data_IF_316471427712
#
_entry.id   IF_316471427712
#
_cell.length_a   1.000
_cell.length_b   1.000
_cell.length_c   1.000
_cell.angle_alpha   90.00
_cell.angle_beta   90.00
_cell.angle_gamma   90.00
#
_symmetry.space_group_name_H-M   'P 1'
#
loop_
_entity.id
_entity.type
_entity.pdbx_description
1 polymer ?
#
# COMPACT_ATOMS: atom_id res chain seq x y z
N UNK A 1 -3.82 18.87 -66.40
CA UNK A 1 -2.91 19.06 -65.27
C UNK A 1 -4.15 18.33 -64.01
N UNK A 2 -3.88 16.65 -63.89
CA UNK A 2 -4.39 15.80 -63.18
C UNK A 2 -4.31 15.94 -61.85
N UNK A 3 -4.85 16.31 -60.79
CA UNK A 3 -4.87 16.39 -59.42
C UNK A 3 -5.10 14.76 -58.82
N UNK A 4 -3.89 14.28 -58.20
CA UNK A 4 -3.69 13.17 -57.52
C UNK A 4 -4.40 13.37 -56.34
N UNK A 5 -5.94 12.61 -56.01
CA UNK A 5 -5.82 13.02 -54.19
C UNK A 5 -5.24 11.31 -53.88
N UNK A 6 -4.61 11.68 -52.68
CA UNK A 6 -4.09 10.56 -52.35
C UNK A 6 -4.80 10.59 -50.77
N UNK A 7 -6.07 9.61 -50.87
CA UNK A 7 -6.61 9.52 -49.50
C UNK A 7 -5.96 8.44 -48.53
N UNK A 8 -5.28 9.31 -47.51
CA UNK A 8 -4.68 8.09 -46.02
C UNK A 8 -6.00 7.86 -45.50
N UNK A 9 -5.74 6.24 -45.46
CA UNK A 9 -6.77 5.59 -44.54
C UNK A 9 -5.80 5.28 -43.56
N UNK A 10 -6.32 6.34 -43.00
CA UNK A 10 -6.15 5.89 -41.16
C UNK A 10 -6.67 4.16 -40.61
N UNK A 11 -6.13 3.03 -40.35
CA UNK A 11 -6.30 1.99 -40.16
C UNK A 11 -6.78 2.42 -38.58
N UNK A 12 -7.92 2.81 -37.61
CA UNK A 12 -8.10 2.32 -36.60
C UNK A 12 -8.06 0.77 -35.97
N UNK A 13 -6.97 0.55 -35.81
CA UNK A 13 -6.60 -0.90 -35.35
C UNK A 13 -7.30 -1.01 -33.70
N UNK A 14 -8.41 -1.10 -33.83
CA UNK A 14 -9.54 -1.65 -32.23
C UNK A 14 -8.75 -2.96 -31.97
N UNK A 15 -7.77 -2.22 -30.51
CA UNK A 15 -7.45 -2.85 -29.79
C UNK A 15 -8.24 -3.70 -28.79
N UNK A 16 -9.18 -4.72 -28.97
CA UNK A 16 -9.98 -5.49 -28.42
C UNK A 16 -9.54 -6.24 -27.19
N UNK A 17 -9.61 -5.61 -26.01
CA UNK A 17 -8.93 -6.47 -24.95
C UNK A 17 -9.92 -7.12 -24.58
N UNK A 18 -9.45 -8.40 -25.37
CA UNK A 18 -10.33 -10.25 -24.24
C UNK A 18 -10.02 -9.98 -23.25
N UNK A 19 -11.51 -9.60 -22.38
CA UNK A 19 -11.02 -10.33 -20.77
C UNK A 19 -10.63 -11.54 -20.69
N UNK A 20 -9.68 -12.05 -20.06
CA UNK A 20 -9.60 -13.68 -19.85
C UNK A 20 -10.72 -13.95 -19.30
N UNK A 21 -11.23 -15.13 -19.82
CA UNK A 21 -12.48 -15.76 -18.80
C UNK A 21 -11.15 -16.35 -17.58
N UNK A 22 -12.26 -16.11 -16.37
CA UNK A 22 -11.63 -16.60 -15.17
C UNK A 22 -11.62 -18.07 -15.45
N UNK A 23 -10.78 -19.04 -14.87
CA UNK A 23 -11.06 -20.59 -14.56
C UNK A 23 -12.26 -20.54 -13.90
N UNK A 24 -12.82 -21.95 -14.18
CA UNK A 24 -14.04 -22.71 -14.14
C UNK A 24 -13.93 -22.84 -12.36
N UNK A 25 -12.90 -23.18 -11.56
CA UNK A 25 -12.97 -23.09 -10.54
C UNK A 25 -12.87 -22.11 -9.98
N UNK A 26 -12.56 -21.03 -10.10
CA UNK A 26 -12.70 -19.67 -9.19
C UNK A 26 -13.33 -19.30 -8.05
N UNK A 27 -14.34 -19.72 -8.69
CA UNK A 27 -15.47 -19.41 -7.33
C UNK A 27 -15.91 -19.98 -6.67
N UNK A 28 -15.13 -21.34 -6.88
CA UNK A 28 -14.81 -22.01 -5.15
C UNK A 28 -14.09 -21.92 -4.46
N UNK A 29 -12.56 -21.74 -5.21
CA UNK A 29 -11.21 -21.03 -4.78
C UNK A 29 -11.49 -19.90 -4.24
N UNK A 30 -12.32 -19.07 -4.45
CA UNK A 30 -12.50 -17.53 -3.73
C UNK A 30 -13.88 -17.99 -2.61
N UNK A 31 -14.38 -19.00 -2.50
CA UNK A 31 -15.34 -19.44 -1.22
C UNK A 31 -14.30 -20.50 0.06
N UNK A 32 -13.09 -20.85 -0.39
CA UNK A 32 -12.48 -21.71 0.15
C UNK A 32 -11.62 -20.27 1.13
N UNK A 33 -11.05 -19.37 0.44
CA UNK A 33 -9.96 -18.68 1.06
C UNK A 33 -10.71 -17.73 2.03
N UNK A 34 -11.73 -17.42 1.62
CA UNK A 34 -12.89 -16.15 2.10
C UNK A 34 -13.01 -16.29 4.03
N UNK A 35 -12.78 -17.46 4.67
CA UNK A 35 -12.79 -17.71 5.86
C UNK A 35 -11.49 -17.24 6.92
N UNK A 36 -10.41 -17.93 5.63
CA UNK A 36 -8.79 -17.59 6.28
C UNK A 36 -8.79 -15.92 5.79
N UNK A 37 -8.96 -15.14 4.61
CA UNK A 37 -8.60 -13.76 4.75
C UNK A 37 -9.49 -12.93 5.88
N UNK A 38 -10.60 -13.59 6.29
CA UNK A 38 -11.26 -12.58 7.38
C UNK A 38 -10.68 -12.84 8.66
N UNK A 39 -10.10 -14.54 8.75
CA UNK A 39 -9.61 -14.37 10.12
C UNK A 39 -7.70 -13.75 9.96
N UNK A 40 -6.80 -13.60 8.98
CA UNK A 40 -5.69 -12.58 8.58
C UNK A 40 -6.10 -11.22 9.31
N UNK A 41 -7.15 -10.49 8.46
CA UNK A 41 -7.79 -9.37 8.73
C UNK A 41 -8.11 -9.32 10.26
N UNK A 42 -8.20 -10.18 11.15
CA UNK A 42 -8.77 -10.01 12.38
C UNK A 42 -7.50 -10.33 13.40
N UNK A 43 -6.63 -10.76 12.61
CA UNK A 43 -5.14 -11.29 13.32
C UNK A 43 -4.44 -10.38 13.31
N UNK A 44 -4.30 -9.17 11.85
CA UNK A 44 -3.71 -7.98 11.63
C UNK A 44 -4.08 -6.68 12.51
N UNK A 45 -5.82 -6.92 12.70
CA UNK A 45 -6.12 -5.47 12.96
C UNK A 45 -5.86 -5.53 14.93
N UNK A 46 -6.11 -6.84 15.29
CA UNK A 46 -5.66 -7.08 16.89
C UNK A 46 -3.91 -6.91 17.04
N UNK A 47 -3.44 -6.88 16.25
CA UNK A 47 -1.67 -6.89 16.85
C UNK A 47 -1.26 -5.74 15.57
N UNK A 48 -1.95 -4.79 15.06
CA UNK A 48 -1.21 -3.72 14.34
C UNK A 48 0.48 -3.25 15.27
N UNK A 49 1.14 -2.89 13.92
CA UNK A 49 2.27 -2.35 14.27
C UNK A 49 2.79 -1.11 13.54
N UNK A 50 3.49 0.36 14.12
CA UNK A 50 3.79 1.27 13.42
C UNK A 50 4.67 0.94 12.30
N UNK A 51 4.44 2.24 11.63
CA UNK A 51 5.34 2.44 10.69
C UNK A 51 6.89 1.95 10.44
N UNK A 52 7.71 1.19 9.67
CA UNK A 52 9.26 0.82 10.26
C UNK A 52 9.10 0.01 11.26
N UNK A 53 7.85 -0.33 12.02
CA UNK A 53 7.91 -1.65 13.11
C UNK A 53 7.44 -2.62 13.09
N UNK A 54 6.90 -2.39 11.71
CA UNK A 54 6.38 -4.16 10.94
C UNK A 54 6.83 -5.43 11.07
N UNK A 55 7.50 -5.67 12.32
CA UNK A 55 8.72 -6.78 11.85
C UNK A 55 8.14 -7.95 12.20
N UNK A 56 7.01 -8.40 13.43
CA UNK A 56 5.90 -9.23 13.20
C UNK A 56 5.16 -9.70 12.25
N UNK A 57 4.19 -8.67 11.53
CA UNK A 57 3.64 -8.64 10.49
C UNK A 57 3.93 -9.16 9.60
N UNK A 58 5.27 -8.13 9.13
CA UNK A 58 6.40 -8.71 7.52
C UNK A 58 6.65 -9.89 7.57
N UNK A 59 6.92 -10.72 9.11
CA UNK A 59 7.56 -12.00 9.43
C UNK A 59 6.48 -12.41 9.17
N UNK A 60 5.15 -12.60 9.78
CA UNK A 60 4.12 -13.35 9.29
C UNK A 60 3.21 -13.58 7.87
N UNK A 61 3.71 -12.40 6.93
CA UNK A 61 3.03 -12.33 5.58
C UNK A 61 4.50 -12.85 5.24
N UNK A 62 5.51 -13.40 5.13
CA UNK A 62 6.62 -14.23 4.65
C UNK A 62 6.75 -15.45 4.84
N UNK A 63 6.61 -15.81 5.87
CA UNK A 63 6.20 -17.55 6.43
C UNK A 63 5.17 -17.79 6.10
N UNK A 64 4.06 -16.92 5.76
CA UNK A 64 3.19 -17.65 5.06
C UNK A 64 3.26 -17.93 3.55
N UNK A 65 3.39 -16.71 2.93
CA UNK A 65 3.62 -16.96 1.19
C UNK A 65 4.60 -17.60 0.93
N UNK A 66 5.81 -18.45 1.65
CA UNK A 66 6.53 -19.04 1.64
C UNK A 66 6.10 -21.27 1.88
N UNK A 67 5.26 -20.62 2.65
CA UNK A 67 3.91 -22.16 2.64
C UNK A 67 3.75 -22.36 1.18
N UNK A 68 2.78 -21.46 0.29
CA UNK A 68 2.92 -21.28 -1.36
C UNK A 68 3.79 -21.25 -2.38
N UNK A 69 4.87 -22.32 -2.05
CA UNK A 69 6.17 -22.70 -2.54
C UNK A 69 6.69 -21.71 -3.46
N UNK A 70 6.19 -20.13 -3.43
CA UNK A 70 7.03 -18.97 -4.19
C UNK A 70 7.89 -18.20 -3.63
N UNK A 71 8.53 -17.52 -4.95
CA UNK A 71 9.82 -16.97 -4.43
C UNK A 71 9.64 -15.84 -3.24
N UNK A 72 10.39 -15.63 -1.94
CA UNK A 72 10.11 -14.78 -1.16
C UNK A 72 11.36 -13.92 -0.46
N UNK A 73 11.46 -12.71 -0.49
CA UNK A 73 12.43 -11.66 -0.50
C UNK A 73 11.66 -11.22 1.07
N UNK A 74 12.47 -11.29 2.32
CA UNK A 74 11.84 -10.80 3.31
C UNK A 74 13.90 -10.72 4.04
N UNK A 75 13.64 -9.16 4.69
CA UNK A 75 13.05 -8.04 4.91
C UNK A 75 13.24 -7.70 3.64
N UNK A 76 12.69 -6.49 3.06
CA UNK A 76 12.98 -5.59 2.26
C UNK A 76 12.27 -3.87 2.78
N UNK A 77 13.07 -3.01 2.40
CA UNK A 77 12.83 -1.22 2.93
C UNK A 77 12.23 -1.89 4.53
N UNK A 78 13.09 -2.57 5.05
CA UNK A 78 13.05 -2.90 6.49
C UNK A 78 12.17 -3.72 7.11
N UNK A 79 10.98 -3.57 6.73
CA UNK A 79 9.97 -4.77 7.56
C UNK A 79 9.09 -5.36 6.50
N UNK A 80 9.02 -4.68 4.83
CA UNK A 80 8.13 -4.99 4.11
C UNK A 80 8.51 -6.28 3.09
N UNK A 81 7.51 -6.60 2.29
CA UNK A 81 7.91 -8.26 1.78
C UNK A 81 7.62 -8.00 0.16
N UNK A 82 8.76 -8.64 -0.24
CA UNK A 82 8.26 -9.05 -1.74
C UNK A 82 8.35 -10.43 -2.13
N UNK A 83 7.26 -10.83 -2.88
CA UNK A 83 7.16 -12.11 -3.44
C UNK A 83 6.80 -12.23 -4.78
N UNK A 84 7.36 -13.54 -5.35
CA UNK A 84 7.39 -13.34 -6.88
C UNK A 84 6.88 -14.80 -7.48
N UNK A 85 5.57 -14.92 -8.27
CA UNK A 85 5.10 -16.09 -8.68
C UNK A 85 4.71 -15.87 -9.72
N UNK A 86 5.80 -16.76 -10.56
CA UNK A 86 6.01 -17.13 -11.55
C UNK A 86 4.65 -17.67 -12.52
N UNK A 87 3.96 -16.92 -13.50
CA UNK A 87 2.84 -18.31 -13.86
C UNK A 87 3.20 -19.03 -14.93
N UNK A 88 2.55 -19.79 -15.63
CA UNK A 88 1.98 -20.98 -16.45
C UNK A 88 2.05 -20.48 -17.90
N UNK A 89 1.52 -19.30 -18.20
CA UNK A 89 2.09 -18.68 -20.03
C UNK A 89 2.30 -17.48 -19.76
N UNK A 90 3.05 -17.20 -20.65
CA UNK A 90 3.37 -16.25 -21.18
C UNK A 90 3.00 -14.79 -21.10
N UNK A 91 3.61 -13.98 -20.63
CA UNK A 91 2.87 -12.46 -20.73
C UNK A 91 3.85 -11.42 -19.46
N UNK A 92 2.94 -10.32 -19.27
CA UNK A 92 4.30 -9.01 -18.80
C UNK A 92 4.24 -9.94 -17.42
N UNK A 93 5.16 -8.60 -16.61
CA UNK A 93 5.20 -8.60 -14.89
C UNK A 93 4.59 -7.19 -14.11
N UNK A 94 3.70 -7.79 -13.77
CA UNK A 94 2.83 -7.18 -12.61
C UNK A 94 2.96 -6.84 -11.63
N UNK A 95 3.06 -5.64 -10.66
CA UNK A 95 2.86 -5.94 -9.24
C UNK A 95 1.91 -5.98 -8.86
N UNK A 96 1.47 -6.35 -7.91
CA UNK A 96 0.42 -6.00 -6.91
C UNK A 96 0.90 -5.31 -5.22
N UNK A 97 0.50 -4.32 -4.68
CA UNK A 97 0.57 -3.53 -3.66
C UNK A 97 -0.41 -3.69 -2.27
N UNK A 98 0.17 -3.79 -1.27
CA UNK A 98 -0.32 -3.57 0.08
C UNK A 98 -0.10 -3.09 1.11
N UNK A 99 -0.27 -1.79 1.68
CA UNK A 99 0.32 -1.31 2.72
C UNK A 99 0.38 -2.16 3.75
N UNK A 100 0.84 -1.89 4.76
CA UNK A 100 1.32 -3.34 6.10
C UNK A 100 1.63 -2.41 7.17
N UNK A 101 1.85 -0.90 7.26
CA UNK A 101 1.85 -0.22 8.70
C UNK A 101 0.68 -0.20 9.26
N UNK A 102 0.26 0.50 10.85
CA UNK A 102 -0.64 1.20 11.59
C UNK A 102 -0.31 2.33 11.80
N UNK A 103 -1.24 3.46 12.50
CA UNK A 103 -1.37 4.78 12.77
C UNK A 103 -1.60 4.49 14.29
N UNK A 104 -0.20 5.69 15.29
CA UNK A 104 -0.62 6.01 16.49
C UNK A 104 -1.60 6.39 16.91
N UNK A 105 -2.80 5.89 17.13
CA UNK A 105 -4.91 5.61 17.14
C UNK A 105 -4.86 4.79 18.08
N UNK A 106 -5.84 5.31 19.12
CA UNK A 106 -6.00 4.63 20.17
C UNK A 106 -7.45 3.69 19.72
N UNK A 107 -7.93 2.92 19.78
CA UNK A 107 -9.03 1.75 19.12
C UNK A 107 -10.17 2.18 20.15
N UNK A 108 -11.36 2.42 19.75
CA UNK A 108 -12.82 3.13 20.82
C UNK A 108 -13.83 1.96 20.43
N UNK A 109 -13.27 1.24 19.59
CA UNK A 109 -14.40 0.20 19.01
C UNK A 109 -14.47 -0.98 19.66
N UNK A 110 -15.41 -1.38 20.16
CA UNK A 110 -15.94 -2.92 21.26
C UNK A 110 -15.26 -3.92 20.57
N UNK A 111 -14.47 -4.51 19.33
CA UNK A 111 -14.64 -5.47 19.15
C UNK A 111 -13.99 -6.51 19.58
N UNK A 112 -14.64 -7.77 19.66
CA UNK A 112 -13.63 -8.88 20.15
C UNK A 112 -12.41 -9.27 19.73
N UNK A 113 -11.82 -8.68 18.42
CA UNK A 113 -10.50 -8.31 17.86
C UNK A 113 -9.73 -6.81 17.98
N UNK A 114 -10.32 -6.08 18.96
CA UNK A 114 -10.07 -4.77 18.95
C UNK A 114 -8.55 -4.90 19.23
N UNK A 115 -7.78 -4.09 19.18
CA UNK A 115 -6.60 -3.60 19.26
C UNK A 115 -6.22 -2.98 20.63
N UNK A 116 -5.48 -4.18 21.26
CA UNK A 116 -4.88 -2.92 22.57
C UNK A 116 -3.18 -2.68 22.54
N UNK A 117 -2.50 -2.98 21.38
CA UNK A 117 -1.49 -2.40 21.31
C UNK A 117 -1.24 -1.34 22.08
N UNK A 118 0.18 -0.79 22.50
CA UNK A 118 0.47 0.11 22.74
C UNK A 118 2.09 0.19 22.01
N UNK A 119 2.74 1.58 21.87
CA UNK A 119 3.52 2.04 21.08
C UNK A 119 4.18 3.02 21.93
N UNK A 120 5.34 3.24 21.74
CA UNK A 120 5.84 5.07 21.79
C UNK A 120 6.35 5.38 20.56
N UNK A 121 5.92 6.72 20.39
CA UNK A 121 5.81 7.30 18.97
C UNK A 121 5.62 8.73 19.24
N UNK A 122 7.02 9.68 18.84
CA UNK A 122 7.48 10.92 19.06
C UNK A 122 7.13 11.07 20.26
N UNK A 123 8.29 10.18 21.12
CA UNK A 123 8.58 10.32 22.56
C UNK A 123 6.90 10.35 23.41
N UNK A 124 6.00 10.07 22.95
CA UNK A 124 4.85 9.05 24.14
C UNK A 124 4.32 7.84 23.59
N UNK A 125 3.59 7.38 25.06
CA UNK A 125 2.86 6.23 24.54
C UNK A 125 1.72 6.35 24.52
N UNK A 126 1.13 5.94 22.60
CA UNK A 126 0.42 5.38 22.18
C UNK A 126 -0.48 4.91 22.04
N UNK A 127 -1.90 4.37 21.78
CA UNK A 127 -2.02 3.20 21.26
C UNK A 127 -2.02 3.10 19.83
N UNK A 128 -1.79 2.07 19.15
CA UNK A 128 -2.02 1.65 17.89
C UNK A 128 -3.16 1.02 17.29
N UNK A 129 -3.65 1.01 15.93
CA UNK A 129 -4.80 0.74 15.18
C UNK A 129 -4.45 0.77 13.59
N UNK A 130 -5.10 -0.26 13.48
CA UNK A 130 -5.02 -0.04 11.98
C UNK A 130 -6.32 0.65 11.27
N UNK A 131 -6.13 2.09 11.26
CA UNK A 131 -7.09 3.19 10.89
C UNK A 131 -7.47 3.32 10.02
N UNK A 132 -6.41 2.98 9.20
CA UNK A 132 -6.39 3.35 7.98
C UNK A 132 -7.26 2.23 6.59
N UNK A 133 -6.97 0.70 7.40
CA UNK A 133 -7.60 -0.39 6.87
C UNK A 133 -6.74 -1.14 6.18
N UNK A 134 -5.29 -0.80 6.23
CA UNK A 134 -4.30 -1.79 5.84
C UNK A 134 -4.07 -3.09 6.00
N UNK A 135 -4.87 -3.66 7.21
CA UNK A 135 -5.30 -5.01 8.04
C UNK A 135 -5.94 -6.11 6.95
N UNK A 136 -7.02 -5.24 6.40
CA UNK A 136 -7.41 -5.51 5.00
C UNK A 136 -6.93 -5.91 3.60
N UNK A 137 -6.16 -4.50 3.51
CA UNK A 137 -5.52 -4.36 2.12
C UNK A 137 -3.88 -6.06 2.13
N UNK A 138 -3.34 -6.14 3.55
CA UNK A 138 -2.56 -7.33 3.85
C UNK A 138 -3.27 -9.01 3.37
N UNK A 139 -4.76 -8.53 3.94
CA UNK A 139 -5.54 -9.80 4.07
C UNK A 139 -5.75 -10.28 2.71
N UNK A 140 -6.22 -8.94 1.89
CA UNK A 140 -6.41 -9.27 0.33
C UNK A 140 -5.90 -9.60 -0.10
N UNK A 141 -4.02 -8.77 -0.22
CA UNK A 141 -2.68 -9.38 -1.36
C UNK A 141 -2.75 -10.95 -0.82
N UNK A 142 -2.64 -11.26 0.36
CA UNK A 142 -2.47 -12.76 0.56
C UNK A 142 -3.51 -13.55 0.34
N UNK A 143 -4.61 -13.27 0.16
CA UNK A 143 -5.94 -14.60 -0.25
C UNK A 143 -5.37 -14.24 -1.69
N UNK A 144 -5.11 -13.14 -2.54
CA UNK A 144 -4.86 -13.50 -3.93
C UNK A 144 -3.72 -13.92 -3.93
N UNK A 145 -2.53 -14.08 -3.91
CA UNK A 145 -1.63 -14.19 -3.86
C UNK A 145 -1.87 -16.62 -3.56
N UNK A 146 -2.52 -16.78 -2.52
CA UNK A 146 -2.85 -18.13 -2.20
C UNK A 146 -3.89 -18.31 -3.82
N UNK A 147 -4.48 -17.51 -4.08
CA UNK A 147 -5.63 -17.64 -5.32
C UNK A 147 -4.62 -18.05 -6.76
N UNK A 148 -4.20 -17.50 -6.42
CA UNK A 148 -3.13 -17.43 -7.82
C UNK A 148 -2.03 -18.49 -8.31
N UNK A 149 -2.08 -19.08 -6.41
CA UNK A 149 -1.30 -19.63 -6.87
C UNK A 149 -1.52 -20.96 -7.46
N UNK A 150 -2.48 -21.38 -6.54
CA UNK A 150 -3.71 -22.08 -7.12
C UNK A 150 -3.84 -22.66 -8.20
N UNK A 151 -3.74 -21.43 -9.21
CA UNK A 151 -4.20 -21.20 -10.44
C UNK A 151 -3.19 -20.65 -11.45
N UNK A 152 -1.72 -21.10 -10.67
CA UNK A 152 -0.39 -20.94 -11.22
C UNK A 152 -0.16 -20.85 -12.89
N UNK A 153 -0.71 -22.56 -13.43
CA UNK A 153 -0.83 -22.66 -14.70
C UNK A 153 -1.56 -21.75 -15.66
N UNK A 154 -2.99 -21.29 -15.03
CA UNK A 154 -3.32 -20.17 -15.95
C UNK A 154 -3.10 -18.68 -15.81
N UNK A 155 -2.19 -18.51 -15.09
CA UNK A 155 -1.57 -16.83 -14.35
C UNK A 155 -0.41 -16.46 -15.93
N UNK A 156 -0.81 -15.40 -16.54
CA UNK A 156 0.17 -15.55 -17.56
C UNK A 156 0.85 -14.13 -17.21
N UNK A 157 2.05 -14.48 -17.48
CA UNK A 157 3.33 -13.55 -17.10
C UNK A 157 4.14 -13.57 -15.77
N UNK A 158 4.14 -12.72 -14.71
CA UNK A 158 4.58 -13.08 -13.64
C UNK A 158 4.16 -12.03 -12.83
N UNK A 159 3.69 -12.36 -11.31
CA UNK A 159 3.08 -11.47 -10.70
C UNK A 159 3.96 -11.48 -9.39
N UNK A 160 4.27 -10.15 -9.02
CA UNK A 160 5.13 -9.61 -7.66
C UNK A 160 4.20 -9.21 -6.74
N UNK A 161 4.57 -9.85 -5.97
CA UNK A 161 3.44 -9.03 -4.15
C UNK A 161 4.63 -8.57 -3.94
N UNK A 162 4.17 -7.22 -3.88
CA UNK A 162 4.67 -5.92 -2.45
C UNK A 162 3.99 -5.45 -0.98
N UNK A 163 4.32 -5.79 -0.03
CA UNK A 163 3.85 -5.68 1.00
C UNK A 163 4.81 -4.38 1.53
N UNK A 164 4.22 -3.15 1.32
CA UNK A 164 4.93 -2.28 1.77
C UNK A 164 5.00 -1.74 3.05
N UNK A 165 5.86 -1.32 4.11
CA UNK A 165 6.09 -0.82 5.17
C UNK A 165 5.73 1.04 5.06
N UNK A 166 5.26 1.36 6.24
CA UNK A 166 5.60 2.82 6.36
C UNK A 166 4.85 3.70 5.24
N UNK A 167 3.46 3.12 4.84
CA UNK A 167 2.82 4.06 4.19
C UNK A 167 2.61 5.43 4.89
N UNK A 168 2.20 5.03 6.01
CA UNK A 168 1.75 6.62 7.08
C UNK A 168 2.60 7.60 7.31
N UNK A 169 4.20 7.33 6.55
CA UNK A 169 5.40 8.01 6.94
C UNK A 169 6.39 7.54 8.06
N UNK A 170 7.89 7.05 7.54
CA UNK A 170 8.66 6.97 8.78
C UNK A 170 9.04 7.46 9.49
N UNK A 171 9.33 7.49 10.31
CA UNK A 171 9.16 8.34 12.20
C UNK A 171 10.71 8.94 11.74
N UNK A 172 10.55 10.43 12.01
CA UNK A 172 11.72 11.01 12.07
C UNK A 172 12.37 11.41 10.83
N UNK A 173 13.56 11.10 10.79
CA UNK A 173 14.22 10.74 9.71
C UNK A 173 14.98 9.78 8.97
N UNK A 174 14.34 8.90 9.43
CA UNK A 174 14.22 7.59 8.51
C UNK A 174 13.98 7.08 7.28
N UNK A 175 14.16 6.55 6.46
CA UNK A 175 14.17 6.41 5.31
C UNK A 175 12.97 5.34 5.13
N UNK A 176 12.06 5.24 4.58
CA UNK A 176 10.68 3.82 4.48
C UNK A 176 9.83 4.26 3.22
N UNK A 177 8.97 3.29 3.41
CA UNK A 177 7.75 3.04 2.35
C UNK A 177 8.09 3.07 1.10
N UNK A 178 7.57 3.13 -0.32
CA UNK A 178 7.46 3.02 -1.21
C UNK A 178 8.96 3.39 -1.95
N UNK A 179 9.13 4.87 -1.18
CA UNK A 179 10.56 5.23 -2.15
C UNK A 179 11.92 4.60 -1.50
N UNK A 180 12.06 3.86 -0.53
CA UNK A 180 12.91 2.94 0.21
C UNK A 180 12.97 1.49 -0.71
N UNK A 181 11.50 1.23 -0.96
CA UNK A 181 11.40 -0.27 -2.41
C UNK A 181 12.05 -0.13 -3.28
N UNK A 182 11.61 1.01 -3.90
CA UNK A 182 12.37 1.53 -5.04
C UNK A 182 13.33 1.42 -5.26
N UNK A 183 14.54 2.31 -4.42
CA UNK A 183 15.87 2.29 -4.24
C UNK A 183 16.72 0.90 -3.48
N UNK A 184 15.97 0.22 -3.28
CA UNK A 184 15.80 -1.33 -3.17
C UNK A 184 16.30 -2.02 -4.36
N UNK A 185 15.60 -1.48 -5.32
CA UNK A 185 15.35 -2.10 -6.60
C UNK A 185 14.34 -3.11 -7.26
N UNK A 186 13.45 -3.24 -6.09
CA UNK A 186 12.13 -4.29 -5.75
C UNK A 186 11.12 -4.13 -7.29
N UNK A 187 11.14 -3.14 -8.14
CA UNK A 187 10.76 -2.92 -9.36
C UNK A 187 11.22 -3.13 -10.30
N UNK A 188 12.87 -3.63 -10.27
CA UNK A 188 13.65 -3.73 -11.58
C UNK A 188 14.37 -5.35 -11.52
N UNK A 189 13.85 -6.14 -10.77
CA UNK A 189 14.08 -7.47 -10.65
C UNK A 189 13.00 -8.29 -10.17
N UNK A 190 12.40 -8.84 -10.96
CA UNK A 190 11.93 -8.81 -12.27
C UNK A 190 11.53 -7.54 -12.62
N UNK A 191 11.70 -6.63 -13.43
CA UNK A 191 11.63 -5.49 -14.12
C UNK A 191 10.12 -5.26 -14.10
N UNK A 192 9.30 -4.71 -13.26
CA UNK A 192 7.86 -4.41 -13.48
C UNK A 192 7.44 -3.30 -14.71
N UNK A 193 6.06 -3.87 -15.29
CA UNK A 193 5.57 -3.21 -16.31
C UNK A 193 4.81 -2.06 -15.87
N UNK A 194 3.70 -2.56 -14.73
CA UNK A 194 2.74 -2.09 -13.81
C UNK A 194 2.51 -2.38 -12.50
N UNK A 195 1.79 -1.37 -11.47
CA UNK A 195 1.43 -1.90 -10.33
C UNK A 195 0.64 -2.03 -10.03
N UNK A 196 -0.64 -2.51 -9.36
CA UNK A 196 -2.02 -2.34 -9.07
C UNK A 196 -1.70 -2.11 -7.39
N UNK A 197 -2.74 -1.81 -6.97
CA UNK A 197 -3.04 -1.41 -5.25
C UNK A 197 -4.72 -0.95 -5.32
N UNK A 198 -4.58 -1.46 -4.47
CA UNK A 198 -6.40 -0.72 -3.71
C UNK A 198 -6.36 -0.65 -2.45
N UNK A 199 -7.22 0.65 -2.30
CA UNK A 199 -7.57 0.73 -0.70
C UNK A 199 -8.98 1.03 -0.51
N UNK A 200 -9.42 0.28 0.84
CA UNK A 200 -10.63 0.71 0.92
C UNK A 200 -11.08 1.71 1.63
N UNK A 201 -12.39 3.02 1.22
CA UNK A 201 -12.76 3.77 1.61
C UNK A 201 -14.04 3.50 2.25
N UNK A 202 -14.39 4.13 3.42
CA UNK A 202 -15.74 4.09 3.95
C UNK A 202 -16.52 4.62 3.36
N UNK A 203 -16.67 5.87 2.89
CA UNK A 203 -17.58 6.33 1.61
C UNK A 203 -18.20 5.75 0.75
N UNK A 204 -17.60 4.25 0.19
CA UNK A 204 -17.98 3.53 -0.87
C UNK A 204 -19.14 2.43 -0.52
N UNK A 205 -19.80 2.54 -1.18
CA UNK A 205 -20.78 1.22 -0.99
C UNK A 205 -19.82 -0.22 -0.76
N UNK A 206 -20.41 -1.22 0.01
CA UNK A 206 -20.12 -2.69 0.09
C UNK A 206 -20.61 -3.17 -1.40
N UNK A 207 -19.44 -3.91 -2.08
CA UNK A 207 -19.79 -4.89 -3.39
C UNK A 207 -19.60 -3.37 -4.40
N UNK A 208 -19.23 -2.13 -4.34
CA UNK A 208 -19.19 -1.15 -5.23
C UNK A 208 -17.36 -0.93 -5.40
N UNK A 209 -16.52 -0.81 -6.56
CA UNK A 209 -15.26 -0.50 -6.73
C UNK A 209 -15.09 1.02 -7.59
N UNK A 210 -14.54 1.82 -7.18
CA UNK A 210 -14.02 3.21 -7.78
C UNK A 210 -12.75 3.38 -8.59
N UNK A 211 -12.78 3.38 -9.45
CA UNK A 211 -11.74 4.08 -10.22
C UNK A 211 -11.48 4.74 -11.23
N UNK A 212 -10.37 5.57 -11.64
CA UNK A 212 -10.69 6.50 -12.87
C UNK A 212 -9.02 6.63 -13.60
N UNK A 213 -9.24 7.17 -14.60
CA UNK A 213 -8.32 7.65 -15.79
C UNK A 213 -7.56 8.74 -15.41
N UNK A 214 -6.16 8.90 -15.05
CA UNK A 214 -5.12 9.94 -14.79
C UNK A 214 -5.17 9.84 -13.16
N UNK A 215 -4.49 11.14 -12.68
CA UNK A 215 -4.54 10.78 -11.36
C UNK A 215 -5.65 10.75 -10.49
N UNK A 216 -5.95 10.05 -9.47
CA UNK A 216 -6.89 9.61 -8.23
C UNK A 216 -6.32 9.42 -7.44
N UNK A 217 -5.17 9.54 -6.72
CA UNK A 217 -4.88 9.92 -5.30
C UNK A 217 -4.87 11.34 -4.92
N UNK A 218 -4.87 12.02 -4.01
CA UNK A 218 -4.11 13.32 -3.42
C UNK A 218 -2.38 13.05 -3.49
N UNK A 219 -1.78 14.62 -3.34
CA UNK A 219 -0.40 14.03 -3.17
C UNK A 219 -0.66 14.67 -1.49
N UNK A 220 0.59 14.48 -0.95
CA UNK A 220 0.96 15.27 0.86
C UNK A 220 2.17 15.89 0.66
N UNK A 221 2.15 17.04 1.17
CA UNK A 221 3.77 17.59 1.18
C UNK A 221 3.75 18.05 2.66
N UNK A 222 4.55 17.56 3.09
CA UNK A 222 5.15 17.69 4.75
C UNK A 222 6.33 18.80 4.42
N UNK A 223 5.98 20.20 5.73
CA UNK A 223 6.84 21.40 5.47
C UNK A 223 7.04 21.41 7.04
N UNK A 224 8.14 22.06 7.20
CA UNK A 224 8.14 22.73 9.05
C UNK A 224 8.78 24.17 9.02
N UNK A 225 7.78 25.26 9.65
CA UNK A 225 8.25 26.45 9.58
C UNK A 225 8.70 26.72 10.68
N UNK A 226 9.87 27.53 11.12
CA UNK A 226 10.74 27.75 12.18
C UNK A 226 10.96 29.27 12.31
N UNK A 227 10.03 29.68 13.13
CA UNK A 227 10.06 31.15 13.27
C UNK A 227 10.75 31.50 14.84
N UNK A 228 11.54 32.15 14.08
CA UNK A 228 12.74 32.51 15.65
C UNK A 228 11.64 34.25 16.21
N UNK A 229 11.98 34.16 17.31
CA UNK A 229 11.77 35.45 17.90
C UNK A 229 12.99 35.94 19.09
N UNK A 230 12.84 37.27 19.83
CA UNK A 230 13.49 37.50 20.52
C UNK A 230 12.33 38.04 21.46
N UNK A 231 12.42 37.02 23.07
CA UNK A 231 12.07 37.93 24.27
C UNK A 231 12.46 39.47 24.65
N UNK A 232 11.29 39.84 25.28
CA UNK A 232 11.22 41.62 25.64
C UNK A 232 10.86 41.20 27.26
N UNK A 233 11.10 42.45 27.63
CA UNK A 233 9.99 42.40 29.51
C UNK A 233 8.73 42.82 28.69
N UNK A 234 7.46 42.84 29.30
CA UNK A 234 6.14 42.56 28.96
C UNK A 234 5.70 44.46 28.70
N UNK A 235 6.32 45.19 29.67
CA UNK A 235 6.32 46.39 29.43
C UNK A 235 7.04 47.42 28.37
N UNK A 236 7.98 46.57 27.69
CA UNK A 236 8.64 47.03 26.26
C UNK A 236 9.20 45.98 25.16
N UNK A 237 7.35 45.67 24.70
CA UNK A 237 7.39 44.73 23.29
C UNK A 237 8.54 45.01 22.50
N UNK A 238 8.82 46.51 22.31
CA UNK A 238 9.74 47.11 21.30
C UNK A 238 10.89 46.50 21.65
N UNK A 239 11.10 46.34 22.94
CA UNK A 239 12.48 45.40 22.84
C UNK A 239 12.80 43.93 22.20
N UNK A 240 11.94 43.56 21.50
CA UNK A 240 12.01 42.01 21.28
C UNK A 240 11.23 42.23 19.77
N UNK A 241 11.27 40.63 18.91
CA UNK A 241 10.70 40.54 18.08
C UNK A 241 9.25 39.20 18.34
N UNK A 242 8.09 39.32 18.01
CA UNK A 242 7.27 38.69 18.70
C UNK A 242 6.95 37.36 17.47
N UNK A 243 7.37 36.51 17.48
CA UNK A 243 7.40 35.48 16.75
C UNK A 243 5.96 34.75 15.95
N UNK A 244 4.85 35.11 16.79
CA UNK A 244 3.11 34.63 16.64
C UNK A 244 3.22 35.98 15.64
N UNK A 245 3.44 37.14 16.12
CA UNK A 245 2.38 38.31 15.02
C UNK A 245 3.51 37.73 13.73
N UNK A 246 4.58 37.31 13.78
CA UNK A 246 5.01 37.16 11.86
C UNK A 246 4.35 35.59 12.01
N UNK A 247 5.17 34.87 12.71
CA UNK A 247 4.08 33.82 11.79
C UNK A 247 2.11 33.90 11.32
N UNK A 248 1.79 34.78 11.94
CA UNK A 248 0.29 35.25 11.48
C UNK A 248 0.19 35.85 9.62
N UNK A 249 1.20 35.91 9.64
CA UNK A 249 1.49 36.55 8.48
C UNK A 249 2.31 35.78 7.05
N UNK A 250 2.30 34.49 7.20
CA UNK A 250 3.45 33.53 6.77
C UNK A 250 2.07 32.53 6.30
#
# INVERSE_FOLDING_TARGET
MHKLLLSLLMGFSFITSNAQELPKNYGQLLKEVEPQLISWRRHFHENPELSNREFNTGKYIADYLKTLGIEVRYPVAKTGVMAILKGGKPGPVVALRADIDALPVVERVPLPFASKVTAEYGGQKVGVMHACGHDSHISILMATAKLLTAMQKEVPGTVVFLFQPAEEGAPGTEEGGAQLMIKEGLLDNPKVEAVFGLHINSQTPVGTLKYKSGAFMASADWFTIKVNGKGSHGSQPWGGVDPISASAQI
#
